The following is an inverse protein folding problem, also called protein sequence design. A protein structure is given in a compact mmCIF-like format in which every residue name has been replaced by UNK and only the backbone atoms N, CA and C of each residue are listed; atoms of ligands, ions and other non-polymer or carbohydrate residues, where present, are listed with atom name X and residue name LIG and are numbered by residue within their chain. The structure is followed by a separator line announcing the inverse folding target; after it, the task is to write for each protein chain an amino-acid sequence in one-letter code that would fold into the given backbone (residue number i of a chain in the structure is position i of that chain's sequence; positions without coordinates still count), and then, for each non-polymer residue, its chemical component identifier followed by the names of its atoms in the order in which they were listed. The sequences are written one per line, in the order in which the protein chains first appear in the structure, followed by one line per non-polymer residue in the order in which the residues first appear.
data_IF_603838871491
#
_entry.id   IF_603838871491
#
_cell.length_a   1.000
_cell.length_b   1.000
_cell.length_c   1.000
_cell.angle_alpha   90.00
_cell.angle_beta   90.00
_cell.angle_gamma   90.00
#
_symmetry.space_group_name_H-M   'P 1'
#
loop_
_entity.id
_entity.type
_entity.pdbx_description
1 polymer ?
#
# COMPACT_ATOMS: atom_id res chain seq x y z
N UNK A 1 -28.91 -7.36 45.98
CA UNK A 1 -28.81 -9.10 46.10
C UNK A 1 -27.53 -9.38 45.00
N UNK A 2 -26.48 -9.86 45.71
CA UNK A 2 -25.17 -10.08 44.55
C UNK A 2 -25.40 -10.33 43.51
N UNK A 3 -24.62 -10.40 42.03
CA UNK A 3 -24.84 -11.14 41.32
C UNK A 3 -23.69 -12.24 41.30
N UNK A 4 -24.57 -13.26 41.07
CA UNK A 4 -24.04 -14.93 41.47
C UNK A 4 -22.96 -15.25 40.19
N UNK A 5 -21.90 -15.14 40.85
CA UNK A 5 -20.71 -16.19 40.00
C UNK A 5 -20.77 -17.17 39.69
N UNK A 6 -21.29 -17.79 38.77
CA UNK A 6 -21.33 -19.50 38.81
C UNK A 6 -20.60 -19.58 37.70
N UNK A 7 -19.36 -20.69 38.63
CA UNK A 7 -18.15 -21.09 37.95
C UNK A 7 -18.62 -22.41 37.37
N UNK A 8 -17.90 -22.26 35.75
CA UNK A 8 -17.87 -23.51 35.36
C UNK A 8 -17.49 -22.54 33.61
N UNK A 9 -16.90 -22.44 33.56
CA UNK A 9 -15.86 -23.27 32.06
C UNK A 9 -14.52 -21.76 31.63
N UNK A 10 -13.19 -22.34 31.44
CA UNK A 10 -12.55 -20.63 30.98
C UNK A 10 -12.39 -21.54 29.86
N UNK A 11 -13.71 -20.62 28.68
CA UNK A 11 -13.78 -20.22 27.54
C UNK A 11 -12.76 -19.00 27.86
N UNK A 12 -11.50 -18.46 27.97
CA UNK A 12 -11.07 -17.67 27.28
C UNK A 12 -11.46 -18.00 26.11
N UNK A 13 -12.86 -17.30 25.83
CA UNK A 13 -12.82 -16.86 24.53
C UNK A 13 -11.73 -15.52 24.09
N UNK A 14 -10.88 -16.29 23.24
CA UNK A 14 -9.83 -15.35 22.81
C UNK A 14 -10.67 -14.68 21.32
N UNK A 15 -11.54 -13.69 21.73
CA UNK A 15 -12.22 -12.86 20.71
C UNK A 15 -10.16 -12.23 20.25
N UNK A 16 -10.18 -12.86 19.08
CA UNK A 16 -9.07 -12.34 18.20
C UNK A 16 -9.20 -10.94 17.59
N UNK A 17 -8.81 -10.05 18.67
CA UNK A 17 -8.59 -8.18 18.29
C UNK A 17 -7.82 -8.56 16.97
N UNK A 18 -8.09 -9.11 15.48
CA UNK A 18 -7.48 -8.47 14.72
C UNK A 18 -7.21 -7.11 14.38
N UNK A 19 -6.38 -6.54 14.70
CA UNK A 19 -5.40 -5.53 14.37
C UNK A 19 -5.31 -5.18 13.05
N UNK A 20 -5.86 -3.91 12.39
CA UNK A 20 -5.23 -3.60 11.24
C UNK A 20 -3.88 -3.35 11.11
N UNK A 21 -2.60 -3.92 10.49
CA UNK A 21 -1.60 -3.14 10.11
C UNK A 21 -1.66 -2.73 8.98
N UNK A 22 -0.90 -1.69 8.92
CA UNK A 22 -0.84 -0.71 7.31
C UNK A 22 -0.03 -1.22 6.71
N UNK A 23 -0.64 -0.94 5.15
CA UNK A 23 -0.18 -1.64 4.09
C UNK A 23 1.35 -1.24 4.14
N UNK A 24 2.46 -1.85 3.44
CA UNK A 24 3.67 -1.70 3.09
C UNK A 24 3.94 -1.19 1.67
N UNK A 25 4.29 0.22 1.50
CA UNK A 25 4.71 0.32 0.15
C UNK A 25 6.39 -0.05 -0.13
N UNK A 26 6.10 -0.72 -1.40
CA UNK A 26 8.03 -0.77 -2.00
C UNK A 26 7.84 -0.24 -3.15
N UNK A 27 8.61 1.15 -3.34
CA UNK A 27 9.34 1.52 -4.30
C UNK A 27 10.24 0.86 -5.27
N UNK A 28 10.81 0.86 -6.52
CA UNK A 28 11.15 0.99 -7.65
C UNK A 28 12.11 2.15 -8.65
N UNK A 29 13.16 2.55 -8.41
CA UNK A 29 13.44 3.60 -9.51
C UNK A 29 12.78 2.80 -10.74
N UNK A 30 12.67 3.73 -12.14
CA UNK A 30 11.99 2.89 -13.42
C UNK A 30 13.12 3.89 -14.73
N UNK A 31 13.09 3.38 -15.37
CA UNK A 31 13.84 3.41 -16.53
C UNK A 31 13.39 2.94 -17.85
N UNK A 32 12.58 3.93 -18.93
CA UNK A 32 11.50 3.49 -19.63
C UNK A 32 11.91 4.21 -21.29
N UNK A 33 11.59 3.69 -21.99
CA UNK A 33 11.70 4.75 -23.38
C UNK A 33 10.45 4.93 -23.63
N UNK A 34 10.56 6.43 -24.28
CA UNK A 34 9.45 7.23 -24.72
C UNK A 34 8.73 6.64 -25.75
N UNK A 35 7.56 6.82 -26.08
CA UNK A 35 6.51 6.09 -26.85
C UNK A 35 6.59 7.87 -27.92
N UNK A 36 5.45 7.83 -29.09
CA UNK A 36 5.34 8.66 -30.44
C UNK A 36 5.39 10.27 -29.99
N UNK A 37 4.82 10.12 -28.55
CA UNK A 37 4.44 10.97 -28.48
C UNK A 37 5.39 12.01 -26.98
N UNK A 38 6.61 10.96 -26.72
CA UNK A 38 7.95 11.85 -26.16
C UNK A 38 7.58 11.47 -24.84
N UNK A 39 6.70 10.91 -24.28
CA UNK A 39 6.03 10.28 -23.12
C UNK A 39 6.16 8.87 -22.96
N UNK A 40 6.01 8.45 -21.83
CA UNK A 40 5.79 6.83 -21.32
C UNK A 40 5.03 6.69 -19.75
N UNK A 41 4.16 5.56 -19.71
CA UNK A 41 3.79 4.64 -18.64
C UNK A 41 4.65 4.31 -18.03
N UNK A 42 4.44 4.31 -16.90
CA UNK A 42 5.46 3.53 -15.96
C UNK A 42 5.06 3.41 -14.14
N UNK A 43 5.16 2.62 -13.54
CA UNK A 43 4.93 1.99 -12.28
C UNK A 43 6.03 2.14 -11.50
N UNK A 44 5.81 2.67 -10.27
CA UNK A 44 7.06 2.42 -9.27
C UNK A 44 7.18 1.87 -8.49
N UNK A 45 5.77 0.87 -8.36
CA UNK A 45 5.65 -0.35 -7.60
C UNK A 45 6.32 -1.01 -7.28
N UNK A 46 6.97 -1.65 -6.33
CA UNK A 46 8.11 -2.81 -6.38
C UNK A 46 7.50 -3.61 -5.30
N UNK A 47 6.43 -4.73 -5.49
CA UNK A 47 5.40 -5.57 -5.01
C UNK A 47 5.32 -5.02 -3.22
N UNK A 48 4.31 -3.85 -3.50
CA UNK A 48 3.89 -3.18 -1.90
C UNK A 48 2.73 -3.95 -1.48
N UNK A 49 2.87 -4.62 -0.48
CA UNK A 49 1.38 -5.60 0.05
C UNK A 49 1.05 -5.02 1.68
N UNK A 50 -0.44 -6.09 2.06
CA UNK A 50 -0.74 -6.07 3.17
C UNK A 50 -0.15 -6.47 4.62
N UNK A 51 0.11 -6.85 5.39
CA UNK A 51 0.74 -7.54 6.37
C UNK A 51 -0.28 -8.51 6.61
N UNK A 52 -1.75 -7.79 6.85
CA UNK A 52 -2.60 -8.72 7.26
C UNK A 52 -3.35 -9.61 6.18
N UNK A 53 -3.00 -9.37 4.86
CA UNK A 53 -3.49 -9.91 3.36
C UNK A 53 -4.75 -8.84 2.87
N UNK A 54 -4.81 -8.00 3.36
CA UNK A 54 -5.93 -7.51 2.92
C UNK A 54 -5.89 -6.77 1.66
N UNK A 55 -6.92 -6.34 0.34
CA UNK A 55 -6.77 -6.06 -0.54
C UNK A 55 -6.30 -4.28 -0.54
N UNK A 56 -5.16 -4.06 -1.36
CA UNK A 56 -4.73 -3.14 -1.47
C UNK A 56 -5.19 -1.99 -2.51
N UNK A 57 -4.98 -0.39 -2.50
CA UNK A 57 -5.37 0.28 -3.47
C UNK A 57 -4.48 1.10 -3.56
N UNK A 58 -3.50 1.05 -4.89
CA UNK A 58 -2.30 1.80 -5.28
C UNK A 58 -2.00 2.88 -6.32
N UNK A 59 -1.72 4.28 -5.65
CA UNK A 59 -2.31 5.74 -6.64
C UNK A 59 -1.02 5.99 -6.44
N UNK A 60 -0.18 6.47 -7.83
CA UNK A 60 0.86 7.23 -8.27
C UNK A 60 0.89 9.08 -7.95
N UNK A 61 1.28 9.42 -7.85
CA UNK A 61 1.60 11.18 -8.16
C UNK A 61 3.05 11.66 -8.71
N UNK A 62 3.17 12.14 -9.41
CA UNK A 62 2.15 12.34 -10.27
C UNK A 62 1.90 11.18 -11.12
N UNK A 63 0.48 10.93 -11.69
CA UNK A 63 0.01 9.95 -12.19
C UNK A 63 0.58 10.12 -14.04
N UNK A 64 1.33 8.95 -14.66
CA UNK A 64 1.72 9.17 -16.03
C UNK A 64 0.43 9.51 -17.25
N UNK A 65 0.94 9.15 -18.15
CA UNK A 65 2.14 9.27 -19.05
C UNK A 65 3.21 10.49 -18.33
N UNK A 66 4.13 9.96 -18.31
CA UNK A 66 5.61 10.84 -17.75
C UNK A 66 6.42 11.28 -18.97
N UNK A 67 7.32 12.66 -19.23
CA UNK A 67 7.88 12.69 -20.36
C UNK A 67 9.10 13.07 -19.97
N UNK A 68 9.93 12.80 -21.04
CA UNK A 68 11.39 12.83 -21.29
C UNK A 68 12.09 13.21 -20.19
N UNK A 69 13.27 12.79 -19.39
CA UNK A 69 13.92 13.23 -18.14
C UNK A 69 13.26 12.35 -16.69
N UNK A 70 13.81 12.85 -15.94
CA UNK A 70 13.42 12.47 -14.51
C UNK A 70 12.41 13.31 -13.83
N UNK A 71 11.28 12.32 -13.65
CA UNK A 71 9.72 12.55 -12.87
C UNK A 71 10.17 11.82 -11.51
N UNK A 72 10.34 12.44 -10.31
CA UNK A 72 9.99 11.87 -8.73
C UNK A 72 8.65 11.62 -8.52
N UNK A 73 7.96 10.65 -8.12
CA UNK A 73 7.12 10.03 -8.53
C UNK A 73 6.53 9.23 -6.94
N UNK A 74 5.74 9.50 -5.84
CA UNK A 74 5.14 9.98 -4.74
C UNK A 74 4.25 8.26 -4.96
N UNK A 75 4.15 7.17 -4.59
CA UNK A 75 3.36 5.81 -4.42
C UNK A 75 2.67 6.11 -2.95
N UNK A 76 1.38 6.32 -3.00
CA UNK A 76 0.33 5.97 -2.16
C UNK A 76 -0.42 4.67 -2.14
N UNK A 77 0.17 4.09 -0.90
CA UNK A 77 -0.70 2.63 -1.05
C UNK A 77 -1.62 2.42 0.45
N UNK A 78 -3.04 2.08 0.18
CA UNK A 78 -4.12 1.92 1.35
C UNK A 78 -4.67 0.40 0.94
N UNK A 79 -5.24 0.34 2.37
CA UNK A 79 -6.18 -0.84 2.74
C UNK A 79 -7.26 -0.24 2.81
N UNK A 80 -8.08 -1.03 2.87
CA UNK A 80 -9.88 -1.16 2.79
C UNK A 80 -10.26 -1.06 4.10
N UNK A 81 -9.62 -0.67 5.50
CA UNK A 81 -9.53 -0.41 6.69
C UNK A 81 -9.54 0.93 6.81
N UNK A 82 -8.58 1.83 5.74
CA UNK A 82 -8.52 3.32 6.04
C UNK A 82 -6.77 3.70 6.21
N UNK A 83 -5.90 2.55 6.40
CA UNK A 83 -4.43 2.92 6.73
C UNK A 83 -4.04 2.84 5.45
N UNK A 84 -2.68 3.77 5.69
CA UNK A 84 -2.23 4.04 4.32
C UNK A 84 -0.34 3.89 4.66
N UNK A 85 0.39 3.59 3.46
CA UNK A 85 1.76 4.10 3.97
C UNK A 85 2.32 4.74 2.46
N UNK A 86 3.23 5.26 2.20
CA UNK A 86 3.94 5.64 0.93
C UNK A 86 5.84 5.55 0.60
N UNK A 87 5.84 5.63 -0.59
CA UNK A 87 7.24 5.15 -0.78
C UNK A 87 7.19 6.03 -1.84
N UNK A 88 8.83 6.89 -2.30
CA UNK A 88 9.04 7.47 -3.15
C UNK A 88 9.86 6.79 -4.33
N UNK A 89 10.02 7.09 -5.99
CA UNK A 89 10.67 6.52 -6.54
C UNK A 89 10.86 7.32 -7.71
N UNK A 90 11.99 7.24 -8.77
CA UNK A 90 12.32 8.24 -10.22
C UNK A 90 11.92 7.63 -11.40
N UNK A 91 10.85 8.02 -12.06
CA UNK A 91 10.88 7.43 -13.45
C UNK A 91 11.96 8.36 -14.12
N UNK A 92 12.95 7.68 -14.95
CA UNK A 92 13.79 8.05 -16.20
C UNK A 92 13.13 7.95 -17.10
N UNK A 93 12.63 8.70 -17.98
CA UNK A 93 12.61 8.55 -19.59
C UNK A 93 13.24 9.37 -20.55
N UNK A 94 13.84 7.79 -21.31
CA UNK A 94 14.96 8.31 -22.35
C UNK A 94 14.26 7.84 -23.85
#
# INVERSE_FOLDING_TARGET
GNILLVGGSSVLDAELFVFNSPPIASCQDMTVSAGPNCTADASINNGSFDPDGDPITLIQNPPGPYPLGSTEVTLTVADNNGATDQCTATVTVV
#
